data_IF_242459328695
#
_entry.id   IF_242459328695
#
_cell.length_a   1.000
_cell.length_b   1.000
_cell.length_c   1.000
_cell.angle_alpha   90.00
_cell.angle_beta   90.00
_cell.angle_gamma   90.00
#
_symmetry.space_group_name_H-M   'P 1'
#
loop_
_entity.id
_entity.type
_entity.pdbx_description
1 polymer ?
#
# COMPACT_ATOMS: atom_id res chain seq x y z
N UNK A 1 5.33 -12.48 -8.37
CA UNK A 1 4.83 -11.22 -7.52
C UNK A 1 3.38 -12.56 -6.95
N UNK A 2 3.97 -12.77 -5.36
CA UNK A 2 2.91 -13.72 -5.06
C UNK A 2 1.43 -12.77 -4.32
N UNK A 3 0.06 -13.37 -4.37
CA UNK A 3 -1.02 -12.99 -3.77
C UNK A 3 -1.56 -14.15 -3.21
N UNK A 4 -2.12 -13.44 -2.42
CA UNK A 4 -3.20 -14.42 -1.38
C UNK A 4 -4.92 -13.53 -1.34
N UNK A 5 -5.63 -14.22 -1.64
CA UNK A 5 -7.09 -13.53 -1.58
C UNK A 5 -7.93 -14.44 -1.67
N UNK A 6 -9.60 -14.85 -1.41
CA UNK A 6 -10.58 -15.51 -1.09
C UNK A 6 -10.26 -16.41 -2.56
N UNK A 7 -9.88 -15.67 -3.75
CA UNK A 7 -9.82 -16.93 -5.10
C UNK A 7 -8.27 -17.68 -4.34
N UNK A 8 -7.19 -17.64 -3.88
CA UNK A 8 -6.61 -19.03 -3.75
C UNK A 8 -5.21 -17.61 -3.83
N UNK A 9 -4.29 -18.74 -3.64
CA UNK A 9 -3.08 -18.03 -4.07
C UNK A 9 -2.53 -18.62 -5.49
N UNK A 10 -1.92 -17.11 -6.06
CA UNK A 10 -1.00 -17.15 -7.20
C UNK A 10 0.10 -16.65 -7.24
N UNK A 11 0.65 -17.24 -8.23
CA UNK A 11 2.44 -16.28 -8.10
C UNK A 11 2.32 -15.83 -10.10
N UNK A 12 2.28 -14.43 -9.68
CA UNK A 12 2.74 -13.89 -11.14
C UNK A 12 4.22 -13.49 -11.74
N UNK A 13 4.66 -14.07 -12.49
CA UNK A 13 6.16 -13.69 -13.56
C UNK A 13 5.74 -11.77 -13.54
N UNK A 14 6.43 -11.30 -13.07
CA UNK A 14 6.68 -9.81 -13.64
C UNK A 14 7.93 -9.55 -14.40
N UNK A 15 7.81 -8.99 -15.16
CA UNK A 15 8.55 -8.59 -16.90
C UNK A 15 8.58 -7.37 -17.23
N UNK A 16 9.37 -6.60 -17.56
CA UNK A 16 9.14 -5.46 -18.40
C UNK A 16 7.90 -5.12 -19.16
N UNK A 17 7.14 -4.07 -18.99
CA UNK A 17 5.75 -4.00 -19.54
C UNK A 17 4.37 -4.72 -18.72
N UNK A 18 4.62 -6.13 -18.26
CA UNK A 18 3.62 -6.17 -17.15
C UNK A 18 3.06 -5.23 -16.36
N UNK A 19 1.35 -5.21 -16.03
CA UNK A 19 0.72 -4.32 -15.28
C UNK A 19 0.00 -5.40 -14.60
N UNK A 20 0.00 -5.66 -13.29
CA UNK A 20 -0.84 -5.71 -12.03
C UNK A 20 -1.37 -5.05 -11.12
N UNK A 21 -3.20 -5.38 -10.80
CA UNK A 21 -3.55 -4.47 -10.11
C UNK A 21 -4.51 -5.67 -9.19
N UNK A 22 -4.64 -5.01 -7.87
CA UNK A 22 -5.23 -5.58 -7.14
C UNK A 22 -5.98 -4.93 -6.41
N UNK A 23 -7.61 -5.71 -5.57
CA UNK A 23 -8.14 -4.68 -4.97
C UNK A 23 -7.93 -4.84 -3.17
N UNK A 24 -8.34 -3.98 -2.48
CA UNK A 24 -8.28 -4.12 -0.85
C UNK A 24 -8.52 -5.35 -0.69
N UNK A 25 -7.73 -5.77 0.31
CA UNK A 25 -7.84 -7.19 1.25
C UNK A 25 -6.74 -8.30 -0.17
N UNK A 26 -5.96 -7.92 -1.17
CA UNK A 26 -5.39 -8.75 -1.40
C UNK A 26 -3.90 -8.66 -0.80
N UNK A 27 -3.84 -9.70 -0.34
CA UNK A 27 -2.29 -9.71 0.68
C UNK A 27 -1.23 -9.82 -0.62
N UNK A 28 -0.26 -9.37 -0.66
CA UNK A 28 1.07 -9.31 -2.01
C UNK A 28 2.37 -9.55 -1.63
N UNK A 29 3.20 -10.35 -1.95
CA UNK A 29 4.70 -10.22 -2.08
C UNK A 29 5.55 -10.21 -2.62
N UNK A 30 6.30 -9.02 -2.93
CA UNK A 30 7.28 -9.11 -4.35
C UNK A 30 8.62 -10.22 -3.67
N UNK A 31 8.59 -11.19 -4.23
CA UNK A 31 9.79 -12.50 -4.54
C UNK A 31 10.61 -11.74 -5.45
N UNK A 32 11.56 -10.83 -5.51
CA UNK A 32 12.80 -10.41 -6.70
C UNK A 32 13.13 -11.87 -6.81
N UNK A 33 13.22 -11.94 -8.11
CA UNK A 33 14.36 -12.50 -8.99
C UNK A 33 14.94 -11.22 -10.27
N UNK A 34 16.23 -11.50 -10.14
CA UNK A 34 17.18 -10.67 -10.66
C UNK A 34 17.25 -9.26 -9.95
N UNK A 35 17.16 -8.16 -11.49
CA UNK A 35 17.53 -6.78 -10.97
C UNK A 35 15.88 -5.88 -11.04
N UNK A 36 14.66 -6.73 -10.62
CA UNK A 36 13.82 -6.38 -10.97
C UNK A 36 13.45 -4.71 -10.08
N UNK A 37 13.18 -3.72 -10.70
CA UNK A 37 12.83 -2.31 -10.46
C UNK A 37 11.27 -2.44 -11.09
N UNK A 38 10.21 -2.05 -10.47
CA UNK A 38 8.55 -1.56 -10.34
C UNK A 38 8.14 -0.26 -10.19
N UNK A 39 7.74 0.14 -11.27
CA UNK A 39 6.71 1.48 -10.39
C UNK A 39 5.34 1.10 -10.05
N UNK A 40 4.99 1.29 -8.35
CA UNK A 40 4.13 0.98 -7.94
C UNK A 40 3.05 2.17 -7.60
N UNK A 41 1.53 2.45 -8.55
CA UNK A 41 0.63 3.43 -8.35
C UNK A 41 -0.18 2.86 -7.03
N UNK A 42 -0.26 3.58 -6.03
CA UNK A 42 -1.12 3.25 -5.00
C UNK A 42 -2.83 3.96 -5.27
N UNK A 43 -3.74 3.86 -5.21
CA UNK A 43 -4.85 4.36 -5.14
C UNK A 43 -5.13 5.00 -3.80
N UNK A 44 -5.85 6.32 -4.08
CA UNK A 44 -6.17 7.08 -2.86
C UNK A 44 -4.98 7.74 -2.16
N UNK A 45 -4.22 8.13 -2.87
CA UNK A 45 -2.63 8.73 -2.19
C UNK A 45 -2.60 8.97 -0.83
N UNK A 46 -1.81 8.40 0.00
CA UNK A 46 -1.43 8.54 0.86
C UNK A 46 -2.09 7.49 2.48
N UNK A 47 -3.40 6.70 1.95
CA UNK A 47 -3.30 6.02 2.60
C UNK A 47 -2.74 4.88 3.18
N UNK A 48 -1.95 3.91 2.49
CA UNK A 48 -0.86 2.96 2.57
C UNK A 48 0.31 3.57 3.19
N UNK A 49 0.35 5.01 3.51
CA UNK A 49 1.46 5.39 3.78
C UNK A 49 0.75 6.01 5.50
N UNK A 50 -0.41 6.24 5.18
CA UNK A 50 -1.46 6.11 6.85
C UNK A 50 -1.70 4.94 7.57
N UNK A 51 -0.86 3.73 7.31
CA UNK A 51 -1.23 2.90 7.98
C UNK A 51 -2.09 1.51 7.42
N UNK A 52 -2.98 2.03 6.04
CA UNK A 52 -3.84 0.76 5.79
C UNK A 52 -3.41 -0.44 5.67
N UNK A 53 -2.12 -0.70 5.44
CA UNK A 53 -1.73 -1.48 4.95
C UNK A 53 -1.23 -2.51 6.21
N UNK A 54 -1.36 -4.07 6.03
CA UNK A 54 -1.19 -4.31 7.39
C UNK A 54 -0.49 -5.40 7.29
N UNK A 55 0.84 -6.12 7.95
CA UNK A 55 1.88 -7.06 7.55
C UNK A 55 0.66 -8.28 8.09
N UNK A 56 1.06 -9.51 7.47
CA UNK A 56 0.82 -10.88 7.69
C UNK A 56 1.41 -11.24 8.66
N UNK A 57 2.07 -10.50 9.98
CA UNK A 57 2.44 -11.13 11.07
C UNK A 57 1.68 -11.92 11.95
N UNK A 58 2.27 -13.14 12.82
CA UNK A 58 1.52 -14.03 13.32
C UNK A 58 0.24 -13.51 14.32
N UNK A 59 -0.90 -14.69 14.36
CA UNK A 59 -1.98 -14.04 14.98
C UNK A 59 -2.05 -13.30 16.17
N UNK A 60 -0.94 -14.11 17.44
CA UNK A 60 -0.77 -13.26 18.26
C UNK A 60 -0.16 -11.84 18.63
N UNK A 61 0.49 -11.53 17.85
CA UNK A 61 1.61 -10.21 17.12
C UNK A 61 -0.08 -9.40 16.96
N UNK A 62 -0.84 -10.01 16.06
CA UNK A 62 -1.86 -8.85 15.31
C UNK A 62 -3.21 -8.64 16.68
N UNK A 63 -3.55 -10.21 17.20
CA UNK A 63 -4.23 -9.65 18.73
C UNK A 63 -3.86 -8.56 19.54
N UNK A 64 -2.83 -7.69 19.81
CA UNK A 64 -2.03 -6.80 20.37
C UNK A 64 -1.57 -5.79 19.55
N UNK A 65 -2.47 -4.18 19.49
CA UNK A 65 -2.14 -3.17 18.80
C UNK A 65 -0.16 -2.44 19.24
N UNK A 66 -0.36 -2.65 20.62
CA UNK A 66 1.14 -2.62 21.32
C UNK A 66 2.57 -3.41 19.97
N UNK A 67 2.18 -4.67 20.47
CA UNK A 67 3.53 -5.83 19.84
C UNK A 67 3.36 -5.50 17.87
N UNK A 68 1.74 -5.02 17.57
CA UNK A 68 2.19 -4.64 16.54
C UNK A 68 2.29 -3.34 15.63
N UNK A 69 2.39 -2.66 16.23
CA UNK A 69 3.12 -1.16 16.49
C UNK A 69 4.44 -1.20 16.77
N UNK A 70 4.65 -1.70 17.32
CA UNK A 70 6.29 -2.17 17.98
C UNK A 70 7.09 -3.05 16.34
N UNK A 71 6.25 -4.37 15.87
CA UNK A 71 6.97 -5.02 15.07
C UNK A 71 7.08 -4.53 13.71
N UNK A 72 6.19 -3.56 13.18
CA UNK A 72 5.79 -2.94 12.42
C UNK A 72 6.66 -1.47 11.76
N UNK A 73 6.83 -0.92 13.20
CA UNK A 73 7.60 0.37 13.14
C UNK A 73 9.21 0.04 13.15
N UNK A 74 9.56 1.14 11.80
CA UNK A 74 11.32 1.21 11.99
C UNK A 74 11.89 2.33 12.82
N UNK A 75 12.90 2.06 13.27
CA UNK A 75 13.80 3.06 13.99
C UNK A 75 13.82 4.02 12.64
N UNK A 76 13.72 5.66 13.14
CA UNK A 76 14.31 6.66 12.06
C UNK A 76 15.10 6.69 11.76
N UNK A 77 15.87 6.83 10.50
CA UNK A 77 17.22 7.28 9.84
C UNK A 77 17.43 6.20 8.92
N UNK A 78 18.76 5.73 8.68
CA UNK A 78 19.85 5.13 7.95
C UNK A 78 20.80 4.06 8.80
N UNK A 79 21.03 2.94 7.94
CA UNK A 79 22.30 2.31 8.58
C UNK A 79 21.73 0.92 8.96
N UNK A 80 23.10 0.02 9.67
CA UNK A 80 22.57 -1.01 9.53
C UNK A 80 21.42 -1.59 10.81
N UNK A 81 21.37 -0.54 11.48
CA UNK A 81 20.22 -0.57 12.60
C UNK A 81 18.64 -0.70 12.09
N UNK A 82 18.68 0.35 11.18
CA UNK A 82 17.35 -0.01 10.13
C UNK A 82 17.17 -1.14 9.41
N UNK A 83 18.25 -1.22 8.50
CA UNK A 83 18.36 -2.28 7.74
C UNK A 83 18.32 -4.08 8.68
N UNK A 84 18.52 -3.70 9.53
CA UNK A 84 18.47 -5.33 10.49
C UNK A 84 17.01 -5.45 10.71
N UNK A 85 16.49 -4.36 11.39
CA UNK A 85 15.14 -3.89 11.86
C UNK A 85 14.13 -4.56 10.73
N UNK A 86 14.12 -3.56 9.67
CA UNK A 86 13.21 -4.02 8.04
C UNK A 86 13.86 -5.24 8.08
N UNK A 87 14.73 -5.90 8.25
CA UNK A 87 15.14 -7.60 7.77
C UNK A 87 13.98 -8.38 8.85
N UNK A 88 14.14 -7.70 10.38
CA UNK A 88 13.07 -8.32 11.19
C UNK A 88 12.05 -8.73 10.86
N UNK A 89 11.69 -7.36 10.30
CA UNK A 89 10.08 -7.61 9.97
C UNK A 89 9.39 -7.94 8.90
N UNK A 90 9.97 -7.63 7.96
CA UNK A 90 9.82 -8.71 6.63
C UNK A 90 9.79 -10.22 7.20
N UNK A 91 10.59 -10.90 7.92
CA UNK A 91 10.76 -12.17 8.25
C UNK A 91 10.19 -12.48 8.57
N UNK A 92 9.40 -11.52 10.07
CA UNK A 92 7.51 -11.87 11.28
C UNK A 92 6.60 -12.01 9.99
N UNK A 93 7.00 -11.12 9.04
CA UNK A 93 5.78 -11.12 8.15
C UNK A 93 5.32 -12.57 7.07
N UNK A 94 6.95 -12.87 6.37
CA UNK A 94 6.97 -13.77 5.71
C UNK A 94 6.28 -15.00 6.86
N UNK A 95 6.62 -15.24 8.02
CA UNK A 95 6.37 -16.10 8.83
C UNK A 95 4.73 -16.26 8.74
N UNK A 96 3.92 -15.81 9.09
CA UNK A 96 2.25 -15.45 9.18
C UNK A 96 1.80 -15.44 7.29
N UNK A 97 2.28 -14.97 6.53
CA UNK A 97 2.04 -15.37 5.20
C UNK A 97 2.33 -16.55 4.76
N UNK A 98 3.06 -17.28 5.44
CA UNK A 98 3.60 -18.94 4.92
C UNK A 98 2.20 -19.39 5.07
N UNK A 99 1.49 -19.60 6.59
CA UNK A 99 0.58 -19.97 7.17
C UNK A 99 -0.62 -19.56 6.15
N UNK A 100 -0.96 -18.76 5.71
CA UNK A 100 -1.53 -18.20 5.48
C UNK A 100 -2.43 -18.75 3.92
N UNK A 101 -0.92 -18.82 3.26
CA UNK A 101 -0.89 -19.55 1.67
C UNK A 101 -0.30 -21.12 1.78
N UNK A 102 -0.05 -21.36 2.90
CA UNK A 102 -0.13 -23.35 3.49
C UNK A 102 -1.63 -23.30 3.02
N UNK A 103 -2.50 -22.88 4.14
CA UNK A 103 -4.09 -23.07 4.04
C UNK A 103 -4.90 -22.80 2.93
N UNK A 104 -4.46 -21.65 2.61
CA UNK A 104 -5.09 -21.44 0.50
C UNK A 104 -5.03 -22.30 -0.21
N UNK A 105 -3.73 -23.02 -0.46
CA UNK A 105 -2.96 -23.97 -1.22
C UNK A 105 -3.61 -25.41 -0.57
N UNK A 106 -4.09 -25.60 0.48
CA UNK A 106 -4.99 -26.80 0.91
C UNK A 106 -6.56 -26.61 0.74
N UNK A 107 -7.22 -25.82 0.38
CA UNK A 107 -8.23 -25.30 -0.11
C UNK A 107 -9.42 -24.52 1.26
N UNK A 108 -8.32 -24.13 2.47
CA UNK A 108 -8.65 -23.75 3.80
C UNK A 108 -8.69 -22.17 3.42
N UNK A 109 -9.59 -20.78 3.19
CA UNK A 109 -9.69 -19.85 3.35
C UNK A 109 -10.06 -19.30 4.69
N UNK A 110 -10.25 -19.96 6.08
CA UNK A 110 -10.19 -19.23 7.71
C UNK A 110 -9.31 -18.81 7.93
N UNK A 111 -7.90 -19.06 7.79
CA UNK A 111 -6.98 -18.10 8.31
C UNK A 111 -6.77 -16.86 7.65
N UNK A 112 -6.83 -16.55 6.21
CA UNK A 112 -6.92 -15.34 5.91
C UNK A 112 -8.38 -14.43 6.22
N UNK A 113 -9.03 -14.95 6.11
CA UNK A 113 -10.69 -14.44 6.81
C UNK A 113 -10.42 -13.62 8.56
N UNK A 114 -9.46 -15.04 9.08
CA UNK A 114 -8.99 -14.32 10.63
C UNK A 114 -8.00 -13.28 10.27
N UNK A 115 -7.30 -13.66 9.57
CA UNK A 115 -6.24 -11.86 9.51
C UNK A 115 -7.32 -11.14 8.82
N UNK A 116 -7.65 -11.02 7.86
CA UNK A 116 -8.86 -10.11 7.60
C UNK A 116 -9.91 -9.19 8.63
N UNK A 117 -9.89 -9.84 9.61
CA UNK A 117 -10.89 -9.86 11.08
C UNK A 117 -9.59 -9.33 12.12
N UNK A 118 -8.33 -9.63 11.96
CA UNK A 118 -7.68 -8.99 13.12
C UNK A 118 -6.50 -8.07 12.39
N UNK A 119 -6.39 -7.60 11.32
CA UNK A 119 -6.52 -6.65 10.23
C UNK A 119 -7.03 -5.69 10.49
N UNK A 120 -8.73 -5.65 10.22
CA UNK A 120 -9.93 -4.92 10.35
C UNK A 120 -9.98 -4.62 12.08
N UNK A 121 -9.50 -4.73 13.04
CA UNK A 121 -9.49 -4.60 14.07
C UNK A 121 -8.56 -3.36 14.64
N UNK A 122 -7.25 -3.57 14.29
CA UNK A 122 -6.13 -2.80 14.58
C UNK A 122 -6.23 -1.71 13.24
N UNK A 123 -7.02 -1.51 12.27
CA UNK A 123 -6.71 -0.02 11.34
C UNK A 123 -8.11 0.46 11.79
N UNK A 124 -8.98 0.15 12.87
CA UNK A 124 -10.50 0.46 13.08
C UNK A 124 -10.12 2.16 13.97
N UNK A 125 -8.80 2.65 14.65
CA UNK A 125 -9.12 3.76 15.38
C UNK A 125 -8.32 4.85 14.22
N UNK A 126 -7.92 4.20 13.00
CA UNK A 126 -7.19 5.03 11.89
C UNK A 126 -8.31 5.72 10.84
N UNK A 127 -9.54 5.19 10.82
CA UNK A 127 -10.65 5.08 9.94
C UNK A 127 -11.02 6.70 9.89
N UNK A 128 -11.40 7.52 11.17
CA UNK A 128 -11.91 8.57 10.70
C UNK A 128 -10.54 9.50 9.93
N UNK A 129 -9.11 9.10 10.15
CA UNK A 129 -7.89 10.06 9.68
C UNK A 129 -7.92 9.85 7.79
N UNK A 130 -8.29 8.22 7.80
CA UNK A 130 -8.47 8.10 6.20
C UNK A 130 -9.41 8.87 5.45
N UNK A 131 -10.65 9.05 6.28
CA UNK A 131 -11.05 10.07 5.15
C UNK A 131 -11.43 11.04 5.74
N UNK A 132 -10.45 11.87 6.09
CA UNK A 132 -10.28 13.03 6.11
C UNK A 132 -8.92 13.08 4.74
N UNK A 133 -8.06 12.01 4.78
CA UNK A 133 -7.20 12.04 3.80
C UNK A 133 -7.81 11.94 2.18
N UNK A 134 -8.65 11.04 2.22
CA UNK A 134 -9.25 10.85 0.90
C UNK A 134 -10.25 12.47 0.35
N UNK A 135 -11.02 12.69 1.32
CA UNK A 135 -12.05 13.71 1.22
C UNK A 135 -11.29 14.71 0.62
N UNK A 136 -9.91 15.41 1.25
CA UNK A 136 -8.90 15.95 0.81
C UNK A 136 -8.35 15.93 -0.47
N UNK A 137 -7.99 14.59 -0.78
CA UNK A 137 -7.64 13.88 -2.26
C UNK A 137 -8.28 13.40 -3.14
N UNK A 138 -8.18 12.03 -3.67
CA UNK A 138 -9.22 11.51 -4.30
C UNK A 138 -10.74 11.65 -4.49
N UNK A 139 -11.53 11.81 -3.82
CA UNK A 139 -12.96 12.64 -3.53
C UNK A 139 -12.99 14.60 -4.15
N UNK A 140 -12.29 15.33 -3.65
CA UNK A 140 -11.99 16.54 -4.12
C UNK A 140 -11.62 16.47 -5.10
N UNK A 141 -10.24 15.71 -5.64
CA UNK A 141 -10.20 15.42 -7.37
C UNK A 141 -11.73 15.22 -8.15
N UNK A 142 -12.04 14.00 -7.77
CA UNK A 142 -13.47 13.76 -8.75
C UNK A 142 -14.53 15.00 -8.46
N UNK A 143 -14.81 15.62 -6.80
CA UNK A 143 -15.62 16.12 -7.21
C UNK A 143 -15.42 17.76 -8.57
N UNK A 144 -13.86 17.85 -8.45
CA UNK A 144 -13.37 18.90 -9.26
C UNK A 144 -13.53 18.30 -10.94
N UNK A 145 -13.20 17.37 -11.06
CA UNK A 145 -13.75 17.01 -12.49
C UNK A 145 -15.02 17.11 -12.94
N UNK A 146 -16.09 17.06 -11.96
CA UNK A 146 -17.25 16.69 -12.18
C UNK A 146 -17.57 18.60 -12.30
N UNK A 147 -17.37 19.56 -11.57
CA UNK A 147 -17.63 21.04 -12.02
C UNK A 147 -16.83 21.30 -13.08
N UNK A 148 -15.80 20.79 -13.31
CA UNK A 148 -15.08 20.77 -14.98
C UNK A 148 -16.05 20.57 -16.05
N UNK A 149 -16.80 19.31 -16.15
CA UNK A 149 -17.85 18.78 -16.89
C UNK A 149 -18.92 19.66 -16.92
N UNK A 150 -18.91 20.26 -15.73
CA UNK A 150 -20.28 21.21 -15.73
C UNK A 150 -20.29 22.49 -16.82
N UNK A 151 -18.70 22.83 -16.55
CA UNK A 151 -18.28 24.08 -17.12
C UNK A 151 -18.45 24.16 -18.60
N UNK A 152 -17.69 22.56 -19.24
CA UNK A 152 -18.08 22.55 -20.29
C UNK A 152 -18.79 22.44 -20.94
N UNK A 153 -20.00 21.79 -20.31
CA UNK A 153 -21.28 22.07 -20.98
C UNK A 153 -22.39 23.35 -20.86
N UNK A 154 -21.75 24.05 -20.08
CA UNK A 154 -21.92 25.55 -20.50
C UNK A 154 -21.46 26.27 -21.27
N UNK A 155 -20.33 25.97 -21.94
CA UNK A 155 -19.21 26.62 -22.22
C UNK A 155 -18.21 27.66 -21.73
N UNK A 156 -18.36 27.47 -20.45
CA UNK A 156 -16.76 28.24 -19.79
C UNK A 156 -16.22 27.08 -19.95
N UNK A 157 -14.84 27.43 -20.47
CA UNK A 157 -13.56 27.33 -20.44
C UNK A 157 -12.28 28.13 -19.84
N UNK A 158 -12.63 28.09 -18.85
CA UNK A 158 -11.44 28.84 -17.98
C UNK A 158 -10.61 28.17 -17.26
N UNK A 159 -10.85 26.96 -16.82
CA UNK A 159 -10.28 25.95 -15.95
C UNK A 159 -9.16 25.49 -17.30
N UNK A 160 -9.17 25.66 -18.51
CA UNK A 160 -8.39 24.97 -19.68
C UNK A 160 -7.35 25.97 -19.38
N UNK A 161 -7.48 27.25 -19.27
CA UNK A 161 -6.35 28.35 -18.90
C UNK A 161 -5.17 28.48 -18.19
N UNK A 162 -5.61 27.39 -16.99
CA UNK A 162 -4.75 26.66 -15.61
C UNK A 162 -4.15 25.59 -16.19
N UNK A 163 -4.27 25.19 -17.43
CA UNK A 163 -3.52 23.85 -17.58
C UNK A 163 -1.90 24.02 -17.31
N UNK A 164 -1.23 23.11 -16.56
CA UNK A 164 0.33 23.05 -16.26
C UNK A 164 0.69 21.43 -16.01
N UNK A 165 2.02 21.84 -16.33
CA UNK A 165 2.64 20.28 -16.73
C UNK A 165 3.89 20.13 -15.32
N UNK A 166 3.50 18.99 -14.43
CA UNK A 166 4.68 18.88 -13.73
C UNK A 166 5.61 18.12 -13.35
N UNK A 167 6.55 17.90 -13.14
CA UNK A 167 7.69 16.71 -13.17
C UNK A 167 8.02 16.53 -11.54
N UNK A 168 8.70 15.44 -11.28
CA UNK A 168 9.15 15.01 -10.07
C UNK A 168 10.01 14.15 -10.32
N UNK A 169 11.57 13.75 -9.23
CA UNK A 169 12.40 12.99 -8.89
C UNK A 169 12.47 12.50 -7.54
N UNK A 170 12.90 11.37 -7.33
CA UNK A 170 12.80 10.83 -6.04
C UNK A 170 13.11 12.22 -5.15
N UNK A 171 12.18 12.11 -3.79
CA UNK A 171 12.42 13.15 -2.99
C UNK A 171 13.70 12.30 -1.67
N UNK A 172 13.39 11.18 -1.78
CA UNK A 172 14.47 10.35 -0.60
C UNK A 172 14.63 9.11 -1.43
N UNK A 173 15.71 8.59 -1.06
CA UNK A 173 16.42 7.45 -1.84
C UNK A 173 16.77 6.47 -0.84
N UNK A 174 16.59 5.08 -1.52
CA UNK A 174 16.74 3.89 -0.73
C UNK A 174 16.47 3.73 0.65
N UNK A 175 15.16 4.39 0.77
CA UNK A 175 14.40 3.45 1.79
C UNK A 175 13.60 1.94 1.74
N UNK A 176 13.08 2.11 3.12
CA UNK A 176 13.08 1.08 3.59
C UNK A 176 11.21 0.53 3.55
N UNK A 177 10.67 0.36 2.69
CA UNK A 177 9.21 0.46 2.49
C UNK A 177 8.79 -1.26 2.97
N UNK A 178 7.65 -1.59 2.84
CA UNK A 178 6.86 -3.01 3.30
C UNK A 178 7.16 -4.23 2.19
N UNK A 179 7.25 -3.99 0.75
CA UNK A 179 7.62 -4.91 0.39
C UNK A 179 9.36 -4.59 -0.30
N UNK A 180 10.07 -4.15 0.57
CA UNK A 180 11.06 -4.08 -0.28
C UNK A 180 11.97 -2.23 -0.22
N UNK A 181 13.29 -2.47 -0.90
CA UNK A 181 13.66 -0.97 -1.28
C UNK A 181 12.63 0.04 -1.90
N UNK A 182 13.08 0.97 -1.92
CA UNK A 182 12.11 2.37 -2.11
C UNK A 182 12.58 3.64 -2.37
N UNK A 183 12.53 4.07 -3.75
CA UNK A 183 13.10 5.64 -3.65
C UNK A 183 10.99 6.32 -3.63
N UNK A 184 10.97 7.42 -2.54
CA UNK A 184 9.67 8.00 -2.39
C UNK A 184 9.76 9.40 -3.33
N UNK A 185 8.72 9.89 -3.71
CA UNK A 185 8.37 10.52 -4.59
C UNK A 185 6.64 11.85 -4.16
N UNK A 186 7.78 12.92 -3.51
CA UNK A 186 6.50 13.78 -3.43
C UNK A 186 6.25 14.45 -4.48
N UNK A 187 4.54 14.69 -4.83
CA UNK A 187 4.19 15.38 -6.07
C UNK A 187 3.57 16.32 -6.04
N UNK A 188 4.11 17.37 -6.95
CA UNK A 188 3.74 18.90 -6.91
C UNK A 188 2.49 19.22 -7.28
N UNK A 189 1.32 19.75 -6.69
CA UNK A 189 -0.23 19.61 -7.25
C UNK A 189 -0.94 18.46 -6.64
N UNK A 190 -0.60 17.53 -5.67
CA UNK A 190 -1.65 16.34 -4.86
C UNK A 190 -1.57 17.48 -3.73
N UNK A 191 -2.66 18.29 -3.80
CA UNK A 191 -3.53 18.83 -2.56
C UNK A 191 -3.07 17.87 -1.21
N UNK A 192 -2.92 18.59 -0.31
CA UNK A 192 -3.12 18.21 1.20
C UNK A 192 -4.49 18.52 1.42
#
# INVERSE_FOLDING_TARGET
>A
MQTLSPEGYRDIALRAGAVVWFTPGTVHRMVQGGDLRVTVLMQNGGLPEAGDAVFTFPGEVLADPGRYAEAATLPAGTGAEVEAAARGRRDLAVEGYLVLREALVAGDVGPLREFQRAAAALVRERVPRWRELWRGGALAAAERTGAQLDALAGGDLAHLGEAAVYEAAPSRRGGYGMCGWRDEYVLPGGGA
#
